data_IF_484754767971
#
_entry.id   IF_484754767971
#
_cell.length_a   1.000
_cell.length_b   1.000
_cell.length_c   1.000
_cell.angle_alpha   90.00
_cell.angle_beta   90.00
_cell.angle_gamma   90.00
#
_symmetry.space_group_name_H-M   'P 1'
#
loop_
_entity.id
_entity.type
_entity.pdbx_description
1 polymer ?
#
# COMPACT_ATOMS: atom_id res chain seq x y z
N UNK A 1 -13.37 4.27 5.00
CA UNK A 1 -12.82 3.40 4.60
C UNK A 1 -11.92 3.66 3.17
N UNK A 2 -10.66 4.13 2.90
CA UNK A 2 -10.07 4.28 1.52
C UNK A 2 -8.75 3.21 1.51
N UNK A 3 -8.49 2.60 0.53
CA UNK A 3 -7.06 1.75 0.69
C UNK A 3 -6.66 2.24 -0.54
N UNK A 4 -5.30 2.79 -0.29
CA UNK A 4 -4.95 3.35 -1.75
C UNK A 4 -2.88 2.85 -1.74
N UNK A 5 -2.38 2.78 -3.15
CA UNK A 5 -1.19 2.43 -3.03
C UNK A 5 -0.23 3.54 -2.49
N UNK A 6 0.79 3.45 -1.38
CA UNK A 6 1.58 4.96 -1.14
C UNK A 6 2.66 5.18 -2.14
N UNK A 7 3.57 5.97 -2.36
CA UNK A 7 4.59 6.19 -3.05
C UNK A 7 5.65 4.67 -2.98
N UNK A 8 5.93 4.52 -4.12
CA UNK A 8 6.92 3.63 -4.73
C UNK A 8 8.23 3.82 -4.74
N UNK A 9 9.17 3.02 -3.40
CA UNK A 9 10.28 3.89 -3.50
C UNK A 9 11.66 2.77 -3.93
N UNK A 10 12.75 3.17 -4.86
CA UNK A 10 13.48 2.36 -5.65
C UNK A 10 15.00 2.70 -5.13
N UNK A 11 15.64 1.58 -4.83
CA UNK A 11 17.05 1.27 -4.46
C UNK A 11 17.59 0.38 -5.43
N UNK A 12 18.33 0.59 -6.54
CA UNK A 12 18.74 -0.82 -7.06
C UNK A 12 18.01 -1.47 -7.79
N UNK A 13 17.67 -3.03 -7.69
CA UNK A 13 16.54 -3.55 -7.91
C UNK A 13 16.15 -4.07 -7.04
N UNK A 14 15.35 -3.13 -5.98
CA UNK A 14 14.31 -3.63 -5.49
C UNK A 14 14.07 -2.32 -4.72
N UNK A 15 11.92 -2.35 -5.10
CA UNK A 15 11.50 -1.49 -4.95
C UNK A 15 10.14 -1.96 -3.84
N UNK A 16 9.96 -0.57 -3.06
CA UNK A 16 8.95 -1.13 -1.87
C UNK A 16 8.15 -0.17 -2.53
N UNK A 17 6.86 -0.18 -1.56
CA UNK A 17 5.74 0.34 -1.53
C UNK A 17 4.81 -0.02 -0.12
N UNK A 18 3.84 0.70 0.46
CA UNK A 18 3.23 0.55 1.08
C UNK A 18 1.57 0.05 0.74
N UNK A 19 0.51 -0.70 1.14
CA UNK A 19 -0.76 -0.56 0.94
C UNK A 19 -1.12 0.27 2.12
N UNK A 20 -1.99 1.64 1.80
CA UNK A 20 -2.49 2.10 3.45
C UNK A 20 -3.75 2.69 3.15
N UNK A 21 -4.15 1.95 4.29
CA UNK A 21 -6.21 2.56 5.02
C UNK A 21 -5.50 4.16 5.21
N UNK A 22 -6.76 4.45 4.89
CA UNK A 22 -7.35 5.91 5.05
C UNK A 22 -8.59 5.93 5.91
N UNK A 23 -8.36 6.56 7.03
CA UNK A 23 -9.86 6.66 7.58
C UNK A 23 -10.28 8.08 8.09
N UNK A 24 -10.61 8.77 7.43
CA UNK A 24 -10.97 10.18 8.02
C UNK A 24 -12.87 10.29 8.86
N UNK A 25 -12.22 10.70 10.36
CA UNK A 25 -13.47 11.03 10.93
C UNK A 25 -13.91 12.25 11.07
N UNK A 26 -15.42 12.94 10.90
CA UNK A 26 -15.48 14.02 11.09
C UNK A 26 -15.93 14.57 12.15
N UNK A 27 -15.68 15.00 13.52
CA UNK A 27 -16.70 15.19 14.18
C UNK A 27 -16.60 16.43 14.78
N UNK A 28 -18.10 16.45 14.34
CA UNK A 28 -18.74 18.10 15.03
C UNK A 28 -19.77 17.96 16.30
N UNK A 29 -19.35 19.02 16.78
CA UNK A 29 -20.07 19.11 18.33
C UNK A 29 -20.38 20.36 18.46
N UNK A 30 -21.12 20.34 20.16
CA UNK A 30 -21.39 22.17 19.99
C UNK A 30 -20.18 23.35 19.98
N UNK A 31 -20.09 24.17 18.97
CA UNK A 31 -19.60 24.98 19.08
C UNK A 31 -18.32 24.61 18.32
N UNK A 32 -17.98 23.15 18.03
CA UNK A 32 -16.30 22.73 17.40
C UNK A 32 -16.65 21.77 16.42
N UNK A 33 -15.54 21.92 15.74
CA UNK A 33 -15.77 20.87 14.42
C UNK A 33 -13.98 20.14 14.13
N UNK A 34 -13.90 18.73 14.26
CA UNK A 34 -12.97 18.84 14.01
C UNK A 34 -12.60 17.42 12.74
N UNK A 35 -11.58 17.54 11.98
CA UNK A 35 -11.24 16.38 11.37
C UNK A 35 -10.31 15.17 11.64
N UNK A 36 -10.71 14.08 11.73
CA UNK A 36 -9.25 13.07 12.54
C UNK A 36 -9.34 12.36 11.52
N UNK A 37 -8.23 12.57 11.03
CA UNK A 37 -7.22 11.04 9.87
C UNK A 37 -6.55 10.32 10.46
N UNK A 38 -6.59 9.18 9.82
CA UNK A 38 -5.55 8.14 10.03
C UNK A 38 -5.33 7.58 9.28
N UNK A 39 -3.86 7.06 9.33
CA UNK A 39 -3.64 6.44 8.23
C UNK A 39 -2.84 5.53 8.51
N UNK A 40 -2.81 3.93 8.02
CA UNK A 40 -2.10 2.82 9.00
C UNK A 40 -1.40 1.93 7.40
N UNK A 41 -0.62 1.41 7.37
CA UNK A 41 -0.18 0.59 6.45
C UNK A 41 -0.84 -0.97 6.62
N UNK A 42 -1.11 -1.46 6.12
CA UNK A 42 -2.07 -2.43 5.57
C UNK A 42 -0.97 -3.76 5.19
N UNK A 43 -0.63 -3.77 4.39
CA UNK A 43 0.29 -4.17 3.43
C UNK A 43 1.80 -3.79 3.05
N UNK A 44 2.78 -4.13 3.28
CA UNK A 44 3.84 -3.84 2.45
C UNK A 44 4.38 -4.49 1.78
N UNK A 45 4.67 -4.55 -0.06
CA UNK A 45 4.98 -4.75 -1.07
C UNK A 45 6.39 -4.72 -1.62
N UNK A 46 7.20 -5.61 -1.86
CA UNK A 46 8.75 -5.10 -2.04
C UNK A 46 8.78 -6.41 -3.50
N UNK A 47 9.36 -5.86 -4.15
CA UNK A 47 9.62 -6.48 -5.54
C UNK A 47 11.30 -6.38 -5.86
N UNK A 48 11.65 -7.45 -5.95
CA UNK A 48 13.36 -7.15 -6.40
C UNK A 48 13.69 -8.26 -7.38
N UNK A 49 13.94 -7.62 -8.47
CA UNK A 49 14.22 -8.58 -9.52
C UNK A 49 12.54 -8.60 -10.44
N UNK A 50 12.64 -9.94 -10.88
CA UNK A 50 11.44 -10.31 -10.86
C UNK A 50 10.18 -11.33 -9.95
N UNK A 51 10.88 -11.15 -8.64
CA UNK A 51 9.75 -11.54 -7.87
C UNK A 51 9.22 -10.41 -6.67
N UNK A 52 7.61 -10.47 -6.62
CA UNK A 52 6.63 -9.80 -6.03
C UNK A 52 6.54 -10.58 -4.49
N UNK A 53 7.31 -9.96 -3.47
CA UNK A 53 6.47 -10.39 -2.22
C UNK A 53 5.61 -9.13 -1.36
N UNK A 54 4.64 -10.10 -0.21
CA UNK A 54 4.27 -8.94 0.77
C UNK A 54 4.11 -9.60 1.84
N UNK A 55 4.09 -8.80 2.60
CA UNK A 55 4.03 -9.17 4.26
C UNK A 55 2.75 -7.88 4.58
N UNK A 56 2.36 -8.75 5.77
CA UNK A 56 1.36 -7.68 6.62
C UNK A 56 1.91 -6.62 7.74
N UNK A 57 1.42 -6.03 8.34
CA UNK A 57 1.86 -4.96 9.41
C UNK A 57 2.59 -5.70 10.31
N UNK A 58 2.30 -6.97 10.77
CA UNK A 58 3.23 -8.04 11.75
C UNK A 58 4.52 -8.67 10.99
N UNK A 59 4.19 -8.26 9.84
CA UNK A 59 5.54 -8.86 9.51
C UNK A 59 5.51 -10.31 8.92
N UNK A 60 4.26 -10.43 9.15
CA UNK A 60 4.04 -12.04 8.00
C UNK A 60 3.71 -11.88 6.54
N UNK A 61 4.28 -12.48 6.39
CA UNK A 61 4.17 -13.29 4.40
C UNK A 61 2.58 -13.18 4.00
N UNK A 62 2.47 -12.89 3.25
CA UNK A 62 0.74 -12.75 2.88
C UNK A 62 0.86 -13.65 1.27
N UNK A 63 -0.10 -14.52 1.43
CA UNK A 63 0.41 -15.78 -0.07
C UNK A 63 -0.21 -14.57 -1.05
N UNK A 64 0.50 -14.73 -2.72
CA UNK A 64 -0.44 -13.94 -3.54
C UNK A 64 -1.94 -14.35 -3.52
N UNK A 65 -1.92 -15.34 -3.59
CA UNK A 65 -3.42 -15.69 -3.91
C UNK A 65 -4.56 -14.87 -2.98
N UNK A 66 -4.36 -14.72 -1.14
CA UNK A 66 -4.99 -14.02 -0.71
C UNK A 66 -4.57 -12.53 -0.81
N UNK A 67 -3.75 -11.68 -0.96
CA UNK A 67 -3.18 -10.63 -2.11
C UNK A 67 -4.06 -9.94 -2.50
N UNK A 68 -4.08 -10.80 -3.82
CA UNK A 68 -5.19 -10.61 -5.14
C UNK A 68 -6.37 -10.75 -4.80
N UNK A 69 -7.25 -11.67 -3.44
CA UNK A 69 -8.34 -11.46 -3.19
C UNK A 69 -8.97 -10.07 -2.87
N UNK A 70 -7.92 -9.61 -1.65
CA UNK A 70 -7.91 -8.25 -1.04
C UNK A 70 -7.83 -6.73 -1.77
N UNK A 71 -6.40 -7.23 -2.18
CA UNK A 71 -5.48 -6.01 -3.17
C UNK A 71 -5.40 -5.93 -4.53
N UNK A 72 -5.82 -6.83 -5.35
CA UNK A 72 -5.36 -7.18 -6.23
C UNK A 72 -5.05 -5.76 -7.29
N UNK A 73 -5.83 -4.56 -7.02
CA UNK A 73 -5.98 -3.35 -7.92
C UNK A 73 -4.73 -2.63 -7.39
N UNK A 74 -4.22 -2.56 -6.20
CA UNK A 74 -2.97 -2.07 -5.63
C UNK A 74 -1.65 -3.09 -5.89
N UNK A 75 -1.58 -4.23 -5.88
CA UNK A 75 -0.69 -4.84 -6.64
C UNK A 75 -0.25 -4.50 -7.93
N UNK A 76 -1.37 -4.44 -8.73
CA UNK A 76 -1.01 -4.77 -10.16
C UNK A 76 -0.55 -3.26 -10.86
N UNK A 77 -0.85 -2.24 -9.68
CA UNK A 77 -0.26 -0.89 -9.85
C UNK A 77 0.82 -0.88 -9.22
N UNK A 78 1.20 -1.17 -8.15
CA UNK A 78 2.52 -1.40 -7.94
C UNK A 78 3.59 -2.14 -8.76
N UNK A 79 3.34 -3.07 -9.75
CA UNK A 79 4.38 -3.96 -10.51
C UNK A 79 4.02 -2.77 -11.83
N UNK A 80 3.23 -2.46 -12.38
CA UNK A 80 3.06 -1.47 -12.76
C UNK A 80 4.02 -0.13 -13.30
N UNK A 81 3.78 0.45 -11.92
CA UNK A 81 4.73 1.21 -11.70
C UNK A 81 6.34 0.97 -11.90
N UNK A 82 6.74 -0.11 -11.09
CA UNK A 82 8.23 -0.88 -10.97
C UNK A 82 8.92 -1.49 -12.60
N UNK A 83 7.58 -1.65 -13.47
CA UNK A 83 7.80 -1.83 -14.49
C UNK A 83 8.35 -0.51 -15.86
N UNK A 84 7.99 0.44 -15.36
CA UNK A 84 7.92 1.74 -15.71
C UNK A 84 9.57 2.08 -15.43
N UNK A 85 9.50 2.06 -14.44
CA UNK A 85 11.09 2.02 -13.88
C UNK A 85 12.13 1.25 -14.68
N UNK A 86 12.06 -0.16 -14.97
CA UNK A 86 13.25 -0.75 -15.99
C UNK A 86 12.47 -1.06 -17.36
N UNK A 87 11.85 0.13 -18.01
CA UNK A 87 12.06 0.38 -19.35
C UNK A 87 12.53 1.70 -19.58
N UNK A 88 12.78 2.65 -18.80
CA UNK A 88 14.27 3.62 -19.17
C UNK A 88 15.63 3.56 -19.28
#
# INVERSE_FOLDING_TARGET
MTVTLGEVLRHGDTSIAAIVDTTIHCVVSTGAAGIHGHRSPVVILIRHGATTVAFDAGGRTIPTDELDQRYRQEREAFERIVDEFSTT
#
